data_IF_427433266891
#
_entry.id   IF_427433266891
#
_cell.length_a   1.000
_cell.length_b   1.000
_cell.length_c   1.000
_cell.angle_alpha   90.00
_cell.angle_beta   90.00
_cell.angle_gamma   90.00
#
_symmetry.space_group_name_H-M   'P 1'
#
loop_
_entity.id
_entity.type
_entity.pdbx_description
1 polymer ?
#
# COMPACT_ATOMS: atom_id res chain seq x y z
N UNK A 1 42.23 -45.11 12.71
CA UNK A 1 41.85 -44.24 12.76
C UNK A 1 42.43 -42.87 11.85
N UNK A 2 41.65 -42.42 11.13
CA UNK A 2 42.31 -41.10 10.58
C UNK A 2 42.38 -39.90 11.74
N UNK A 3 43.94 -39.39 11.79
CA UNK A 3 43.36 -37.96 12.26
C UNK A 3 42.67 -36.85 12.60
N UNK A 4 41.32 -37.04 11.67
CA UNK A 4 40.84 -36.24 12.10
C UNK A 4 39.39 -36.96 12.99
N UNK A 5 39.43 -37.88 12.59
CA UNK A 5 38.58 -38.94 13.69
C UNK A 5 39.24 -39.10 14.98
N UNK A 6 40.04 -39.44 15.41
CA UNK A 6 40.45 -39.18 16.64
C UNK A 6 40.58 -37.47 17.54
N UNK A 7 40.62 -36.86 16.79
CA UNK A 7 40.83 -35.56 16.71
C UNK A 7 38.91 -35.04 17.32
N UNK A 8 37.85 -35.43 16.49
CA UNK A 8 36.66 -35.49 16.84
C UNK A 8 36.00 -36.56 17.86
N UNK A 9 36.81 -37.74 18.50
CA UNK A 9 36.28 -38.06 19.36
C UNK A 9 36.48 -37.71 20.71
N UNK A 10 37.64 -37.03 20.19
CA UNK A 10 38.20 -35.87 21.65
C UNK A 10 37.67 -35.24 22.44
N UNK A 11 37.59 -33.95 21.11
CA UNK A 11 36.37 -33.10 21.06
C UNK A 11 34.92 -33.06 21.67
N UNK A 12 34.70 -34.21 21.04
CA UNK A 12 33.39 -35.19 21.85
C UNK A 12 33.06 -35.40 23.53
N UNK A 13 34.16 -36.05 23.84
CA UNK A 13 34.25 -36.58 25.06
C UNK A 13 34.63 -35.09 26.06
N UNK A 14 35.31 -34.24 25.18
CA UNK A 14 35.44 -32.84 26.32
C UNK A 14 33.84 -32.08 26.65
N UNK A 15 33.48 -32.32 25.17
CA UNK A 15 32.04 -31.81 25.12
C UNK A 15 31.12 -32.15 26.47
N UNK A 16 30.81 -33.72 26.16
CA UNK A 16 30.42 -34.56 27.21
C UNK A 16 30.66 -34.48 28.84
N UNK A 17 32.09 -34.38 29.09
CA UNK A 17 33.08 -34.39 30.33
C UNK A 17 32.59 -32.61 30.71
N UNK A 18 32.17 -31.54 30.04
CA UNK A 18 31.96 -30.54 30.36
C UNK A 18 30.26 -30.39 31.13
N UNK A 19 29.38 -31.08 30.78
CA UNK A 19 28.05 -31.20 30.94
C UNK A 19 27.82 -31.56 31.91
N UNK A 20 26.73 -30.30 32.41
CA UNK A 20 26.41 -30.55 34.22
C UNK A 20 25.65 -32.02 34.24
N UNK A 21 25.47 -32.30 35.35
CA UNK A 21 24.88 -33.34 36.29
C UNK A 21 23.33 -33.38 36.11
N UNK A 22 23.12 -34.39 35.96
CA UNK A 22 21.37 -34.20 35.43
C UNK A 22 20.86 -33.40 36.85
N UNK A 23 19.74 -32.53 36.89
CA UNK A 23 19.16 -31.51 37.37
C UNK A 23 20.46 -30.30 38.00
N UNK A 24 21.46 -30.64 37.47
CA UNK A 24 22.18 -29.10 38.02
C UNK A 24 22.50 -28.15 36.79
N UNK A 25 22.62 -26.65 37.03
CA UNK A 25 22.77 -25.86 36.38
C UNK A 25 24.50 -26.02 35.83
N UNK A 26 24.63 -25.72 34.23
CA UNK A 26 25.76 -25.74 33.80
C UNK A 26 26.53 -24.36 34.45
N UNK A 27 27.54 -24.29 34.99
CA UNK A 27 28.37 -23.41 35.30
C UNK A 27 28.97 -22.39 34.03
N UNK A 28 29.41 -21.05 34.30
CA UNK A 28 29.77 -20.37 33.02
C UNK A 28 31.09 -20.84 32.67
N UNK A 29 31.67 -21.47 33.06
CA UNK A 29 33.09 -22.15 32.46
C UNK A 29 32.80 -23.48 31.69
N UNK A 30 32.07 -23.96 32.18
CA UNK A 30 31.70 -25.05 31.80
C UNK A 30 30.71 -24.46 29.86
N UNK A 31 30.18 -24.04 30.45
CA UNK A 31 29.06 -23.14 28.87
C UNK A 31 30.48 -22.73 27.59
N UNK A 32 31.26 -22.22 28.68
CA UNK A 32 31.81 -21.73 27.60
C UNK A 32 33.48 -22.57 27.01
N UNK A 33 33.70 -23.93 27.53
CA UNK A 33 33.94 -24.46 27.21
C UNK A 33 33.55 -25.64 26.45
N UNK A 34 32.07 -25.58 26.19
CA UNK A 34 31.37 -26.43 25.54
C UNK A 34 31.48 -25.64 24.41
N UNK A 35 30.99 -24.26 24.60
CA UNK A 35 31.00 -23.58 23.38
C UNK A 35 32.53 -23.45 22.07
N UNK A 36 33.76 -23.15 22.79
CA UNK A 36 34.67 -23.63 22.35
C UNK A 36 35.04 -24.90 21.62
N UNK A 37 34.71 -26.17 22.36
CA UNK A 37 34.74 -27.71 21.88
C UNK A 37 33.70 -27.75 20.51
N UNK A 38 32.35 -27.25 20.50
CA UNK A 38 31.61 -27.63 19.57
C UNK A 38 32.09 -26.72 18.22
N UNK A 39 32.47 -25.39 18.64
CA UNK A 39 32.94 -24.51 17.20
C UNK A 39 33.86 -24.93 16.66
N UNK A 40 35.03 -26.20 17.50
CA UNK A 40 36.03 -26.70 17.01
C UNK A 40 35.68 -27.94 16.09
N UNK A 41 34.80 -28.48 16.70
CA UNK A 41 33.84 -29.62 16.33
C UNK A 41 33.53 -28.83 14.52
N UNK A 42 33.10 -28.21 14.64
CA UNK A 42 32.14 -27.83 13.40
C UNK A 42 33.71 -27.15 12.43
N UNK A 43 34.40 -26.97 12.88
CA UNK A 43 35.74 -26.54 11.69
C UNK A 43 36.04 -28.22 11.04
N UNK A 44 36.24 -28.93 11.70
CA UNK A 44 36.52 -30.22 11.57
C UNK A 44 35.69 -31.15 10.77
N UNK A 45 34.37 -30.66 10.64
CA UNK A 45 33.00 -31.22 9.56
C UNK A 45 32.78 -30.89 8.97
N UNK A 46 33.34 -29.37 8.54
CA UNK A 46 32.84 -28.38 7.28
C UNK A 46 33.31 -28.87 6.11
N UNK A 47 34.44 -29.46 5.94
CA UNK A 47 34.54 -30.19 4.62
C UNK A 47 33.30 -31.29 4.13
N UNK A 48 32.50 -31.46 4.86
CA UNK A 48 31.81 -32.77 4.93
C UNK A 48 30.46 -32.18 5.19
N UNK A 49 30.28 -31.34 5.90
CA UNK A 49 29.06 -30.65 5.51
C UNK A 49 29.10 -30.02 4.21
N UNK A 50 29.77 -29.31 3.33
CA UNK A 50 29.80 -28.61 2.40
C UNK A 50 29.60 -30.04 1.54
N UNK A 51 30.67 -31.00 1.09
CA UNK A 51 29.95 -31.74 0.72
C UNK A 51 28.54 -32.53 0.60
N UNK A 52 28.23 -32.33 1.41
CA UNK A 52 26.31 -33.04 1.50
C UNK A 52 25.44 -31.36 1.35
N UNK A 53 25.79 -30.34 1.06
CA UNK A 53 24.92 -28.81 0.84
C UNK A 53 24.90 -29.49 -0.70
N UNK A 54 26.64 -29.77 -1.49
CA UNK A 54 26.11 -30.47 -2.74
C UNK A 54 25.11 -31.63 -3.32
N UNK A 55 25.83 -32.14 -2.55
CA UNK A 55 24.57 -33.73 -2.98
C UNK A 55 23.34 -33.77 -2.50
N UNK A 56 22.69 -33.00 -1.75
CA UNK A 56 21.38 -32.47 -1.38
C UNK A 56 20.51 -31.33 -2.13
N UNK A 57 21.98 -30.97 -3.01
CA UNK A 57 21.34 -29.80 -4.15
C UNK A 57 20.62 -28.07 -3.45
N UNK A 58 21.50 -27.97 -2.03
CA UNK A 58 21.14 -27.22 -1.23
C UNK A 58 21.90 -25.97 -1.53
N UNK A 59 22.48 -25.58 -2.64
CA UNK A 59 24.03 -25.09 -3.23
C UNK A 59 23.41 -23.38 -2.66
N UNK A 60 21.86 -22.83 -3.24
CA UNK A 60 21.31 -21.83 -3.22
C UNK A 60 21.08 -21.29 -1.51
N UNK A 61 20.95 -22.39 -0.76
CA UNK A 61 20.60 -21.98 0.43
C UNK A 61 21.81 -22.53 1.43
N UNK A 62 22.83 -21.77 1.17
CA UNK A 62 23.82 -22.24 1.35
C UNK A 62 24.01 -22.24 3.35
N UNK A 63 23.95 -21.15 3.74
CA UNK A 63 23.64 -20.46 4.96
C UNK A 63 22.97 -21.44 6.14
N UNK A 64 21.82 -21.65 5.26
CA UNK A 64 20.49 -22.64 6.03
C UNK A 64 21.04 -23.64 6.23
N UNK A 65 21.59 -24.27 5.23
CA UNK A 65 22.11 -25.94 5.56
C UNK A 65 23.38 -25.29 6.52
N UNK A 66 24.23 -24.71 5.86
CA UNK A 66 25.35 -24.56 7.69
C UNK A 66 24.71 -24.66 8.68
N UNK A 67 23.56 -23.95 8.82
CA UNK A 67 22.91 -23.94 10.11
C UNK A 67 22.06 -25.44 10.49
N UNK A 68 21.83 -26.16 9.91
CA UNK A 68 20.50 -26.88 10.02
C UNK A 68 21.44 -28.58 10.18
N UNK A 69 23.12 -28.31 9.45
CA UNK A 69 23.79 -29.17 9.88
C UNK A 69 24.41 -29.14 11.46
N UNK A 70 24.58 -27.75 11.70
CA UNK A 70 25.44 -27.48 13.09
C UNK A 70 24.30 -27.80 14.19
N UNK A 71 22.84 -27.90 13.86
CA UNK A 71 21.62 -28.32 14.85
C UNK A 71 21.85 -29.88 14.23
N UNK A 72 21.90 -30.69 13.61
CA UNK A 72 22.08 -32.32 13.55
C UNK A 72 23.50 -32.72 14.37
N UNK A 73 24.79 -31.89 14.25
CA UNK A 73 25.91 -32.09 14.96
C UNK A 73 25.53 -31.79 16.51
N UNK A 74 24.88 -30.83 16.62
CA UNK A 74 24.01 -30.39 18.27
C UNK A 74 23.69 -32.12 18.96
N UNK A 75 22.45 -32.52 18.50
CA UNK A 75 21.81 -33.50 18.27
C UNK A 75 22.71 -34.73 18.22
N UNK A 76 23.69 -35.04 17.51
CA UNK A 76 24.51 -35.94 17.35
C UNK A 76 25.19 -36.15 18.85
N UNK A 77 25.83 -34.83 19.54
CA UNK A 77 26.45 -34.93 20.73
C UNK A 77 25.29 -34.89 21.58
N UNK A 78 24.66 -34.96 21.63
CA UNK A 78 23.20 -35.07 22.65
C UNK A 78 23.16 -36.51 22.74
N UNK A 79 22.81 -37.28 21.85
CA UNK A 79 22.26 -39.33 21.72
C UNK A 79 23.52 -39.74 21.70
N UNK A 80 24.83 -39.28 21.59
CA UNK A 80 26.10 -39.98 21.13
C UNK A 80 26.18 -40.98 22.41
N UNK A 81 26.55 -42.34 21.59
CA UNK A 81 26.75 -43.57 22.84
C UNK A 81 28.05 -43.80 21.87
N UNK A 82 29.38 -43.74 22.71
CA UNK A 82 30.70 -44.27 22.28
C UNK A 82 31.07 -45.68 21.99
N UNK A 83 30.36 -47.08 22.49
CA UNK A 83 30.33 -47.98 22.76
C UNK A 83 29.47 -48.44 21.53
N UNK A 84 28.72 -47.88 21.23
CA UNK A 84 27.97 -48.45 19.88
C UNK A 84 28.22 -48.06 18.44
N UNK A 85 29.10 -46.77 17.90
CA UNK A 85 29.66 -46.27 17.22
C UNK A 85 30.69 -45.00 17.04
N UNK A 86 31.13 -45.09 16.30
CA UNK A 86 32.28 -44.10 15.93
C UNK A 86 31.57 -42.66 15.52
N UNK A 87 31.69 -41.71 16.28
CA UNK A 87 31.26 -40.20 16.00
C UNK A 87 30.99 -39.82 14.71
N UNK A 88 31.73 -39.70 13.60
CA UNK A 88 32.09 -39.85 12.50
C UNK A 88 31.50 -40.32 11.95
N UNK A 89 30.62 -41.63 12.27
CA UNK A 89 29.34 -42.25 11.62
C UNK A 89 28.57 -41.95 11.90
N UNK A 90 28.00 -41.69 13.14
CA UNK A 90 26.64 -41.23 14.15
C UNK A 90 26.33 -40.03 12.99
N UNK A 91 27.54 -38.83 13.36
CA UNK A 91 27.06 -37.56 12.71
C UNK A 91 26.44 -37.31 11.02
N UNK A 92 27.07 -38.18 10.49
CA UNK A 92 26.95 -38.62 8.91
C UNK A 92 25.38 -39.37 8.80
N UNK A 93 24.66 -39.84 9.49
CA UNK A 93 23.09 -40.22 10.10
C UNK A 93 22.41 -38.90 10.03
N UNK A 94 22.89 -38.49 11.17
CA UNK A 94 22.12 -36.93 11.84
C UNK A 94 22.35 -35.75 10.74
N UNK A 95 23.02 -35.53 9.97
CA UNK A 95 23.36 -34.54 8.79
C UNK A 95 22.55 -34.86 7.71
N UNK A 96 22.65 -36.23 7.16
CA UNK A 96 22.08 -36.49 6.18
C UNK A 96 20.43 -36.35 6.61
N UNK A 97 19.77 -36.68 7.97
CA UNK A 97 18.36 -36.52 8.69
C UNK A 97 18.14 -35.07 7.77
N UNK A 98 18.90 -34.03 8.54
CA UNK A 98 18.09 -32.53 8.80
C UNK A 98 18.32 -32.41 7.50
N UNK A 99 19.82 -32.16 6.75
CA UNK A 99 19.37 -31.79 5.24
C UNK A 99 18.75 -32.28 4.20
N UNK A 100 18.12 -33.74 4.29
CA UNK A 100 16.62 -34.46 3.83
C UNK A 100 15.73 -33.23 4.11
N UNK A 101 15.46 -33.03 5.52
CA UNK A 101 14.04 -32.50 6.11
C UNK A 101 14.24 -31.15 5.65
N UNK A 102 15.03 -30.34 5.84
CA UNK A 102 15.48 -28.69 5.05
C UNK A 102 14.92 -29.06 3.77
N UNK A 103 15.77 -30.05 2.70
CA UNK A 103 15.53 -30.02 1.21
C UNK A 103 13.50 -30.17 1.19
N UNK A 104 13.08 -30.88 2.10
CA UNK A 104 11.77 -31.40 1.97
C UNK A 104 10.87 -29.56 2.50
N UNK A 105 11.73 -29.18 3.13
CA UNK A 105 10.84 -27.51 3.52
C UNK A 105 11.09 -26.66 2.59
N UNK A 106 12.34 -26.05 1.89
CA UNK A 106 12.28 -25.30 0.66
C UNK A 106 12.11 -25.76 -0.48
N UNK A 107 12.58 -27.27 -1.07
CA UNK A 107 12.17 -27.54 -2.22
C UNK A 107 10.95 -28.92 -2.38
N UNK A 108 9.43 -27.84 -2.22
CA UNK A 108 8.34 -28.74 -2.15
C UNK A 108 8.08 -29.28 -3.07
N UNK A 109 8.47 -29.07 -4.55
CA UNK A 109 8.45 -29.44 -5.58
C UNK A 109 9.07 -31.15 -5.77
N UNK A 110 10.02 -31.31 -4.57
CA UNK A 110 10.48 -32.81 -4.45
C UNK A 110 9.86 -33.49 -3.54
N UNK A 111 8.79 -33.05 -2.87
CA UNK A 111 8.08 -33.80 -2.29
C UNK A 111 7.37 -34.80 -3.48
N UNK A 112 6.74 -36.62 -2.81
CA UNK A 112 5.94 -37.02 -3.63
C UNK A 112 4.91 -36.59 -3.91
N UNK A 113 4.00 -36.06 -3.24
CA UNK A 113 2.41 -35.33 -3.73
C UNK A 113 2.80 -34.14 -4.78
N UNK A 114 3.68 -33.45 -4.82
CA UNK A 114 4.22 -32.15 -5.76
C UNK A 114 4.98 -32.83 -7.35
N UNK A 115 5.52 -34.19 -7.02
CA UNK A 115 5.77 -35.36 -8.34
C UNK A 115 4.68 -35.56 -8.90
N UNK A 116 3.86 -36.19 -8.38
CA UNK A 116 2.22 -36.08 -9.02
C UNK A 116 1.68 -35.07 -9.64
N UNK A 117 1.89 -33.90 -9.74
CA UNK A 117 1.47 -32.89 -10.33
C UNK A 117 2.60 -31.82 -10.82
N UNK A 118 3.54 -32.86 -11.14
CA UNK A 118 4.63 -32.29 -11.43
C UNK A 118 5.09 -30.72 -11.40
N UNK A 119 4.72 -30.41 -10.02
CA UNK A 119 4.68 -29.12 -9.56
C UNK A 119 6.21 -28.51 -9.62
N UNK A 120 6.81 -27.64 -10.10
CA UNK A 120 8.00 -27.88 -10.31
C UNK A 120 8.37 -26.09 -9.20
N UNK A 121 9.39 -25.80 -8.66
CA UNK A 121 10.10 -24.57 -8.09
C UNK A 121 10.67 -23.63 -8.82
N UNK A 122 9.91 -22.62 -9.44
CA UNK A 122 10.78 -21.49 -10.27
C UNK A 122 11.02 -20.26 -9.28
N UNK A 123 12.46 -20.23 -9.54
CA UNK A 123 12.56 -18.77 -8.91
C UNK A 123 12.26 -17.74 -10.01
N UNK A 124 11.80 -16.39 -9.69
CA UNK A 124 11.38 -15.71 -10.80
C UNK A 124 12.76 -14.74 -11.32
N UNK A 125 13.79 -15.29 -10.98
CA UNK A 125 15.02 -14.96 -11.13
C UNK A 125 15.50 -15.61 -12.53
N UNK A 126 15.10 -16.96 -12.32
CA UNK A 126 15.19 -18.04 -13.52
C UNK A 126 14.64 -18.00 -14.73
N UNK A 127 13.54 -16.87 -14.69
CA UNK A 127 12.65 -16.57 -15.44
C UNK A 127 13.05 -15.43 -16.48
N UNK A 128 14.07 -14.69 -16.21
CA UNK A 128 14.68 -13.55 -16.39
C UNK A 128 15.93 -13.92 -17.81
N UNK A 129 16.47 -15.18 -17.17
CA UNK A 129 17.49 -15.73 -18.00
C UNK A 129 16.78 -15.67 -19.77
N UNK A 130 16.67 -15.16 -20.55
CA UNK A 130 16.59 -15.01 -21.93
C UNK A 130 17.79 -15.81 -22.31
N UNK A 131 17.05 -17.04 -23.48
CA UNK A 131 18.19 -18.06 -24.27
C UNK A 131 18.86 -17.28 -24.78
N UNK A 132 19.34 -16.06 -25.09
CA UNK A 132 20.56 -15.61 -25.75
C UNK A 132 21.18 -14.70 -24.30
N UNK A 133 21.43 -14.93 -23.31
CA UNK A 133 21.90 -14.97 -22.48
C UNK A 133 22.74 -13.06 -21.94
N UNK A 134 21.52 -12.44 -22.34
CA UNK A 134 21.25 -11.05 -21.81
C UNK A 134 19.95 -10.88 -20.53
N UNK A 135 20.61 -10.79 -19.26
CA UNK A 135 20.46 -10.43 -17.98
C UNK A 135 19.71 -9.11 -17.77
N UNK A 136 18.09 -9.49 -18.56
CA UNK A 136 17.27 -8.38 -18.72
C UNK A 136 17.02 -8.16 -17.21
N UNK A 137 16.66 -7.11 -16.40
CA UNK A 137 16.13 -7.35 -14.85
C UNK A 137 14.87 -7.52 -14.84
N UNK A 138 14.57 -8.51 -14.27
CA UNK A 138 13.09 -8.78 -14.19
C UNK A 138 12.11 -7.51 -14.11
N UNK A 139 12.37 -7.00 -13.48
CA UNK A 139 11.76 -5.49 -13.01
C UNK A 139 11.55 -4.89 -14.38
N UNK A 140 12.42 -4.75 -15.16
CA UNK A 140 12.05 -4.07 -16.67
C UNK A 140 10.92 -5.27 -17.47
N UNK A 141 10.81 -6.00 -17.43
CA UNK A 141 9.28 -7.01 -17.79
C UNK A 141 8.20 -6.67 -16.93
N UNK A 142 8.42 -6.31 -16.00
CA UNK A 142 7.46 -6.23 -15.19
C UNK A 142 6.17 -4.54 -15.41
N UNK A 143 7.37 -3.60 -15.57
CA UNK A 143 6.73 -2.29 -15.52
C UNK A 143 6.19 -2.28 -16.97
N UNK A 144 4.68 -1.80 -16.99
CA UNK A 144 3.90 -1.40 -17.87
C UNK A 144 4.26 -0.11 -18.26
N UNK A 145 4.51 0.19 -19.57
CA UNK A 145 5.13 1.50 -19.94
C UNK A 145 4.21 2.33 -19.97
N UNK A 146 2.59 2.02 -20.27
CA UNK A 146 1.34 2.64 -20.41
C UNK A 146 0.56 3.09 -19.06
N UNK A 147 1.15 2.18 -17.85
CA UNK A 147 0.74 2.06 -16.50
C UNK A 147 0.64 4.04 -16.27
N UNK A 148 1.66 4.58 -16.28
CA UNK A 148 1.51 6.06 -16.13
C UNK A 148 0.02 6.61 -16.33
N UNK A 149 0.25 6.58 -17.86
CA UNK A 149 -0.21 7.85 -18.81
C UNK A 149 -2.19 7.00 -18.71
N UNK A 150 -2.13 5.76 -18.25
CA UNK A 150 -3.77 5.34 -18.40
C UNK A 150 -4.23 5.66 -16.80
N UNK A 151 -3.03 5.85 -16.08
CA UNK A 151 -3.59 6.30 -13.93
C UNK A 151 -4.06 7.56 -14.49
N UNK A 152 -3.41 8.84 -15.12
CA UNK A 152 -3.27 9.60 -15.24
C UNK A 152 -4.80 10.06 -15.99
N UNK A 153 -5.01 9.62 -16.92
CA UNK A 153 -6.29 9.21 -17.47
C UNK A 153 -7.47 8.78 -17.14
N UNK A 154 -7.78 8.20 -16.28
CA UNK A 154 -8.51 7.88 -15.02
C UNK A 154 -8.50 8.76 -14.25
N UNK A 155 -7.27 9.22 -13.81
CA UNK A 155 -7.66 9.79 -12.82
C UNK A 155 -8.47 11.49 -13.01
N UNK A 156 -7.42 11.89 -14.17
CA UNK A 156 -8.38 13.12 -14.72
C UNK A 156 -9.80 12.71 -15.33
N UNK A 157 -10.45 11.84 -15.38
CA UNK A 157 -11.79 11.24 -15.77
C UNK A 157 -12.80 11.41 -14.37
N UNK A 158 -12.03 11.24 -13.61
CA UNK A 158 -12.70 10.82 -12.24
C UNK A 158 -12.86 11.99 -11.65
N UNK A 159 -11.98 13.18 -11.79
CA UNK A 159 -12.09 14.25 -10.85
C UNK A 159 -13.26 15.55 -12.30
N UNK A 160 -12.95 15.14 -13.37
CA UNK A 160 -14.27 15.59 -14.14
C UNK A 160 -15.37 14.80 -13.79
N UNK A 161 -15.69 13.99 -13.51
CA UNK A 161 -16.84 13.09 -13.10
C UNK A 161 -17.55 13.96 -11.71
N UNK A 162 -16.45 14.07 -10.76
CA UNK A 162 -17.41 14.47 -9.66
C UNK A 162 -17.36 15.95 -9.88
N UNK A 163 -16.66 16.65 -10.42
CA UNK A 163 -16.29 18.22 -10.74
C UNK A 163 -17.83 18.54 -11.24
N UNK A 164 -18.19 17.76 -12.28
CA UNK A 164 -19.46 17.24 -13.05
C UNK A 164 -20.98 17.37 -11.89
N UNK A 165 -20.77 16.47 -11.36
CA UNK A 165 -21.59 15.84 -10.36
C UNK A 165 -22.16 17.42 -9.01
N UNK A 166 -20.78 17.66 -8.85
CA UNK A 166 -20.97 18.63 -7.94
C UNK A 166 -21.47 20.03 -8.50
N UNK A 167 -21.68 20.25 -9.75
CA UNK A 167 -22.10 20.99 -10.84
C UNK A 167 -23.54 21.43 -10.57
N UNK A 168 -23.96 20.01 -11.09
CA UNK A 168 -25.37 20.04 -11.29
C UNK A 168 -26.07 19.69 -9.72
N UNK A 169 -25.36 19.31 -8.65
CA UNK A 169 -25.73 19.40 -7.37
C UNK A 169 -26.26 20.92 -7.03
N UNK A 170 -25.61 21.86 -7.20
CA UNK A 170 -24.89 23.37 -7.38
C UNK A 170 -26.53 23.27 -7.90
N UNK A 171 -26.47 23.52 -9.05
CA UNK A 171 -28.00 23.65 -10.35
C UNK A 171 -29.20 23.89 -9.58
N UNK A 172 -29.09 22.21 -9.07
CA UNK A 172 -30.48 21.93 -8.54
C UNK A 172 -30.78 22.66 -7.23
N UNK A 173 -29.93 22.88 -6.68
CA UNK A 173 -30.30 23.70 -5.12
C UNK A 173 -30.37 25.08 -5.40
N UNK A 174 -29.81 25.51 -6.72
CA UNK A 174 -30.46 27.00 -7.02
C UNK A 174 -31.40 27.15 -7.25
N UNK A 175 -32.07 26.09 -8.13
CA UNK A 175 -33.71 26.08 -8.68
C UNK A 175 -34.41 25.55 -7.76
N UNK A 176 -34.03 24.82 -6.45
CA UNK A 176 -34.62 24.48 -5.67
C UNK A 176 -35.15 25.90 -4.74
N UNK A 177 -33.81 26.47 -4.28
CA UNK A 177 -34.09 27.72 -3.48
C UNK A 177 -35.03 28.73 -4.76
N UNK A 178 -35.13 29.04 -6.01
CA UNK A 178 -35.53 29.95 -6.60
C UNK A 178 -36.84 29.01 -6.81
N UNK A 179 -37.48 28.07 -6.46
CA UNK A 179 -38.65 27.48 -6.56
C UNK A 179 -39.46 27.51 -5.44
N UNK A 180 -39.03 27.53 -4.03
CA UNK A 180 -39.50 27.88 -2.94
C UNK A 180 -40.02 29.33 -2.39
N UNK A 181 -38.77 30.56 -3.33
CA UNK A 181 -39.14 31.73 -3.52
C UNK A 181 -40.10 31.96 -4.09
N UNK A 182 -40.43 31.39 -5.50
CA UNK A 182 -41.88 31.42 -6.45
C UNK A 182 -42.76 30.97 -5.45
N UNK A 183 -43.17 29.50 -5.13
CA UNK A 183 -44.17 29.47 -4.03
C UNK A 183 -44.61 30.20 -2.92
N UNK A 184 -43.67 30.70 -2.04
CA UNK A 184 -43.98 31.73 -1.00
C UNK A 184 -44.38 32.74 -1.72
N UNK A 185 -44.06 33.13 -2.81
CA UNK A 185 -44.61 34.67 -3.65
C UNK A 185 -46.16 34.34 -4.26
N UNK A 186 -46.83 33.05 -4.51
CA UNK A 186 -47.78 32.78 -5.35
C UNK A 186 -49.09 33.02 -4.52
N UNK A 187 -50.01 33.79 -4.49
CA UNK A 187 -51.24 33.77 -4.04
C UNK A 187 -52.30 32.46 -4.03
N UNK A 188 -52.77 31.46 -2.83
CA UNK A 188 -53.56 30.62 -2.81
C UNK A 188 -54.85 30.85 -3.76
N UNK A 189 -54.71 29.62 -4.61
CA UNK A 189 -56.69 30.42 -4.99
C UNK A 189 -57.22 30.07 -4.34
N UNK A 190 -58.26 30.72 -3.61
CA UNK A 190 -59.70 30.78 -2.85
C UNK A 190 -60.56 29.33 -2.88
N UNK A 191 -60.29 28.47 -3.88
CA UNK A 191 -61.15 27.65 -3.75
C UNK A 191 -60.23 26.11 -2.74
N UNK A 192 -59.13 26.40 -2.46
CA UNK A 192 -58.52 25.24 -1.54
C UNK A 192 -59.15 25.89 -0.32
N UNK A 193 -59.50 26.55 0.92
CA UNK A 193 -59.52 26.96 2.01
C UNK A 193 -61.24 26.22 1.83
N UNK A 194 -62.26 25.99 0.63
CA UNK A 194 -63.75 25.98 0.61
C UNK A 194 -63.46 24.37 0.91
N UNK A 195 -62.79 23.59 0.69
CA UNK A 195 -62.88 22.03 1.03
C UNK A 195 -62.23 21.60 1.98
N UNK A 196 -61.41 22.53 3.20
CA UNK A 196 -61.00 21.53 4.29
C UNK A 196 -62.02 21.67 4.98
N UNK A 197 -62.52 20.19 5.71
CA UNK A 197 -63.58 20.19 6.69
C UNK A 197 -62.61 20.90 8.43
N UNK A 198 -62.83 22.09 8.66
CA UNK A 198 -62.39 22.80 9.69
C UNK A 198 -63.72 23.12 9.98
N UNK A 199 -63.59 22.61 11.72
CA UNK A 199 -65.08 23.59 12.49
C UNK A 199 -65.24 24.54 12.20
N UNK A 200 -66.36 25.09 12.38
CA UNK A 200 -67.04 26.47 12.20
C UNK A 200 -66.31 27.74 13.14
N UNK A 201 -65.50 27.02 14.22
CA UNK A 201 -65.04 28.27 15.57
C UNK A 201 -63.77 28.76 14.94
N UNK A 202 -63.51 28.05 13.25
CA UNK A 202 -61.49 29.25 12.79
C UNK A 202 -61.52 30.32 12.06
N UNK A 203 -63.18 30.80 12.16
CA UNK A 203 -63.58 32.09 10.92
C UNK A 203 -63.16 33.18 12.31
N UNK A 204 -62.43 33.17 12.76
CA UNK A 204 -61.76 34.17 13.42
C UNK A 204 -60.33 34.78 13.24
N UNK A 205 -60.28 36.44 12.39
CA UNK A 205 -59.02 37.04 12.00
C UNK A 205 -57.98 36.90 12.22
N UNK A 206 -57.88 35.65 12.83
CA UNK A 206 -56.07 35.68 13.64
C UNK A 206 -55.17 36.14 12.52
N UNK A 207 -54.19 37.51 13.44
CA UNK A 207 -53.59 38.47 12.70
C UNK A 207 -52.39 37.23 11.36
N UNK A 208 -52.23 37.84 10.75
CA UNK A 208 -51.62 37.26 9.43
C UNK A 208 -49.80 36.81 9.85
N UNK A 209 -49.40 35.34 9.94
CA UNK A 209 -48.82 34.98 10.22
C UNK A 209 -47.47 35.74 9.01
N UNK A 210 -46.31 35.85 9.71
CA UNK A 210 -45.28 36.81 9.10
C UNK A 210 -44.57 35.45 8.17
N UNK A 211 -44.30 34.76 8.09
CA UNK A 211 -44.12 33.63 7.31
C UNK A 211 -44.59 33.03 6.47
N UNK A 212 -45.07 32.80 5.49
CA UNK A 212 -45.64 32.31 4.52
C UNK A 212 -44.84 30.25 4.55
N UNK A 213 -45.66 29.45 5.44
CA UNK A 213 -45.26 27.94 4.96
C UNK A 213 -45.79 27.45 4.09
N UNK A 214 -44.67 26.73 3.26
CA UNK A 214 -44.80 26.44 1.78
C UNK A 214 -46.20 25.16 2.14
N UNK A 215 -47.16 25.14 1.25
CA UNK A 215 -47.65 23.29 1.28
C UNK A 215 -46.87 22.26 0.90
N UNK A 216 -46.35 21.67 1.71
CA UNK A 216 -45.82 20.60 1.57
C UNK A 216 -45.94 19.54 0.37
N UNK A 217 -47.33 19.50 -0.53
CA UNK A 217 -48.07 19.24 -1.63
C UNK A 217 -47.43 19.88 -2.81
N UNK A 218 -46.85 20.92 -2.54
CA UNK A 218 -46.83 21.48 -3.90
C UNK A 218 -45.00 21.83 -3.23
N UNK A 219 -44.66 21.56 -2.36
CA UNK A 219 -43.07 21.29 -1.99
C UNK A 219 -42.27 20.21 -2.87
N UNK A 220 -43.57 18.64 -2.55
CA UNK A 220 -43.08 17.21 -3.37
C UNK A 220 -43.30 17.43 -4.86
N UNK A 221 -44.21 18.04 -5.32
CA UNK A 221 -44.56 18.48 -6.65
C UNK A 221 -43.21 19.05 -7.82
N UNK A 222 -42.86 19.94 -6.78
CA UNK A 222 -41.48 20.51 -7.25
C UNK A 222 -40.25 19.85 -7.17
N UNK A 223 -39.60 18.93 -6.48
CA UNK A 223 -38.87 18.31 -5.87
C UNK A 223 -38.82 16.83 -6.81
N UNK A 224 -40.26 16.52 -7.44
CA UNK A 224 -40.29 15.36 -8.65
C UNK A 224 -39.54 16.11 -10.11
N UNK A 225 -40.04 16.96 -9.90
CA UNK A 225 -39.85 18.09 -11.46
C UNK A 225 -38.31 18.19 -11.35
N UNK A 226 -37.62 18.43 -9.93
CA UNK A 226 -36.49 18.39 -10.26
C UNK A 226 -35.15 17.15 -10.12
N UNK A 227 -35.93 16.20 -9.41
CA UNK A 227 -35.47 15.14 -9.49
C UNK A 227 -35.40 14.35 -11.49
N UNK A 228 -36.56 15.06 -12.27
CA UNK A 228 -36.46 14.74 -13.73
C UNK A 228 -35.97 15.36 -14.05
N UNK A 229 -35.64 16.37 -13.83
CA UNK A 229 -34.90 17.83 -14.67
C UNK A 229 -33.47 16.85 -14.52
N UNK A 230 -32.68 16.65 -13.20
CA UNK A 230 -31.24 16.19 -13.00
C UNK A 230 -30.91 15.00 -13.83
N UNK A 231 -32.03 14.06 -14.05
CA UNK A 231 -31.66 12.96 -15.02
C UNK A 231 -31.42 13.17 -16.43
N UNK A 232 -32.49 14.41 -16.59
CA UNK A 232 -31.78 14.97 -18.13
C UNK A 232 -31.24 15.34 -18.82
N UNK A 233 -30.34 16.17 -17.31
CA UNK A 233 -29.36 16.99 -17.57
C UNK A 233 -28.31 16.04 -17.29
N UNK A 234 -27.96 15.15 -16.77
CA UNK A 234 -26.74 14.13 -16.31
C UNK A 234 -26.77 13.31 -17.68
N UNK A 235 -27.96 12.78 -18.09
CA UNK A 235 -28.17 12.12 -19.31
C UNK A 235 -27.70 12.83 -21.16
N UNK A 236 -28.06 13.92 -20.65
CA UNK A 236 -27.83 14.60 -21.87
C UNK A 236 -26.83 15.39 -22.20
N UNK A 237 -26.64 16.54 -21.17
CA UNK A 237 -25.11 17.31 -21.59
C UNK A 237 -23.84 16.73 -21.01
N UNK A 238 -23.92 14.97 -20.26
CA UNK A 238 -22.47 14.41 -20.33
C UNK A 238 -22.73 12.90 -20.84
N UNK A 239 -23.87 12.34 -20.85
CA UNK A 239 -23.77 11.30 -21.41
C UNK A 239 -24.01 10.62 -22.31
N UNK A 240 -24.19 11.74 -23.59
CA UNK A 240 -24.24 11.74 -24.94
C UNK A 240 -25.45 11.17 -25.22
N UNK A 241 -26.78 11.32 -24.34
CA UNK A 241 -27.92 10.52 -25.06
C UNK A 241 -28.66 11.13 -26.02
N UNK A 242 -29.58 10.18 -27.01
CA UNK A 242 -29.72 10.90 -28.11
C UNK A 242 -30.97 11.60 -27.64
N UNK A 243 -31.73 12.76 -28.32
CA UNK A 243 -32.81 13.46 -27.95
C UNK A 243 -33.78 13.07 -28.25
N UNK A 244 -33.77 11.57 -28.67
CA UNK A 244 -35.04 10.55 -28.73
C UNK A 244 -35.04 9.39 -28.18
N UNK A 245 -34.11 8.69 -27.59
CA UNK A 245 -34.05 8.29 -26.35
C UNK A 245 -34.05 8.70 -25.22
N UNK A 246 -34.19 9.76 -24.90
CA UNK A 246 -35.19 10.96 -23.55
C UNK A 246 -36.31 10.91 -23.58
N UNK A 247 -36.55 11.44 -25.07
CA UNK A 247 -37.74 11.65 -25.07
C UNK A 247 -39.01 10.99 -24.90
N UNK A 248 -38.33 9.61 -25.12
CA UNK A 248 -39.19 8.10 -25.19
C UNK A 248 -39.08 7.67 -23.23
N UNK A 249 -38.48 8.10 -22.83
CA UNK A 249 -38.19 7.47 -21.77
C UNK A 249 -38.91 8.84 -20.54
N UNK A 250 -38.58 9.71 -20.74
CA UNK A 250 -39.13 10.61 -20.09
C UNK A 250 -40.31 11.38 -20.45
N UNK A 251 -41.43 10.88 -21.42
CA UNK A 251 -42.67 11.15 -21.97
C UNK A 251 -42.67 12.57 -22.38
N UNK A 252 -41.62 13.10 -22.35
CA UNK A 252 -41.23 14.58 -22.31
C UNK A 252 -40.88 14.64 -24.31
N UNK A 253 -41.46 15.97 -25.19
CA UNK A 253 -41.55 15.96 -26.83
C UNK A 253 -40.09 16.50 -26.56
N UNK A 254 -38.91 16.23 -27.82
CA UNK A 254 -37.90 16.61 -27.89
C UNK A 254 -37.72 18.06 -27.79
N UNK A 255 -38.34 18.61 -27.98
CA UNK A 255 -38.05 20.24 -28.00
C UNK A 255 -38.75 20.47 -26.82
N UNK A 256 -38.84 19.98 -25.66
CA UNK A 256 -39.12 20.19 -24.46
C UNK A 256 -37.42 20.00 -23.59
N UNK A 257 -37.30 19.17 -23.99
CA UNK A 257 -35.86 18.22 -23.02
C UNK A 257 -34.90 18.70 -24.07
N UNK A 258 -34.74 19.38 -25.14
CA UNK A 258 -33.50 20.58 -25.50
C UNK A 258 -33.89 22.13 -24.80
N UNK A 259 -35.40 22.32 -25.04
CA UNK A 259 -35.10 23.97 -23.39
C UNK A 259 -34.66 23.55 -22.55
N UNK A 260 -35.07 22.40 -21.75
CA UNK A 260 -34.29 22.17 -20.43
C UNK A 260 -33.21 22.18 -20.25
N UNK A 261 -32.34 21.38 -21.09
CA UNK A 261 -30.82 21.79 -21.11
C UNK A 261 -30.45 22.46 -21.74
N UNK A 262 -31.09 23.37 -22.63
CA UNK A 262 -30.35 24.81 -23.00
C UNK A 262 -30.20 25.83 -21.77
N UNK A 263 -31.73 25.64 -21.11
CA UNK A 263 -31.81 26.67 -19.86
C UNK A 263 -30.44 26.05 -18.83
N UNK A 264 -30.55 24.94 -18.82
CA UNK A 264 -29.54 24.07 -17.87
C UNK A 264 -28.25 24.75 -17.93
N UNK A 265 -27.56 24.43 -19.19
CA UNK A 265 -26.01 24.99 -19.71
C UNK A 265 -26.40 26.02 -19.09
N UNK A 266 -26.84 27.52 -19.65
CA UNK A 266 -26.67 28.82 -19.42
C UNK A 266 -26.89 29.03 -17.87
N UNK A 267 -27.58 28.39 -16.81
CA UNK A 267 -27.63 28.63 -15.42
C UNK A 267 -26.40 27.99 -14.58
N UNK A 268 -26.35 26.98 -15.25
CA UNK A 268 -24.24 26.00 -14.84
C UNK A 268 -23.70 27.29 -15.41
N UNK A 269 -23.87 27.59 -16.47
CA UNK A 269 -22.37 28.69 -16.77
C UNK A 269 -22.41 29.99 -15.71
N UNK A 270 -23.30 30.52 -15.12
CA UNK A 270 -23.32 31.45 -14.59
C UNK A 270 -23.14 30.98 -12.99
N UNK A 271 -23.79 29.93 -12.45
CA UNK A 271 -23.01 29.40 -11.26
C UNK A 271 -21.44 29.30 -11.35
N UNK A 272 -21.02 28.78 -12.07
CA UNK A 272 -19.61 28.91 -12.65
C UNK A 272 -18.81 29.52 -12.62
N UNK A 273 -19.55 31.23 -13.11
CA UNK A 273 -19.11 32.03 -12.95
C UNK A 273 -18.87 33.37 -11.48
N UNK A 274 -19.74 32.79 -10.95
CA UNK A 274 -20.41 33.37 -9.59
C UNK A 274 -19.81 32.15 -8.17
N UNK A 275 -19.01 31.73 -8.44
CA UNK A 275 -18.68 30.25 -7.56
C UNK A 275 -17.01 30.30 -7.34
N UNK A 276 -16.67 30.54 -6.37
CA UNK A 276 -14.89 30.29 -6.34
C UNK A 276 -14.91 28.40 -6.31
N UNK A 277 -15.16 27.85 -6.07
CA UNK A 277 -15.56 26.65 -6.06
C UNK A 277 -15.14 25.84 -7.56
N UNK A 278 -15.86 26.56 -8.81
CA UNK A 278 -15.33 26.38 -9.86
C UNK A 278 -14.70 26.96 -11.09
N UNK A 279 -13.74 27.97 -9.46
CA UNK A 279 -12.88 28.86 -10.39
C UNK A 279 -12.00 28.01 -11.84
N UNK A 280 -11.36 26.53 -11.36
CA UNK A 280 -10.69 25.93 -12.58
C UNK A 280 -11.75 25.61 -13.84
N UNK A 281 -12.87 25.37 -13.62
CA UNK A 281 -13.67 25.33 -15.00
C UNK A 281 -13.75 26.42 -15.25
N UNK A 282 -14.03 27.18 -14.60
CA UNK A 282 -14.31 28.58 -15.12
C UNK A 282 -12.92 29.31 -16.47
N UNK A 283 -11.70 28.95 -15.47
CA UNK A 283 -10.54 29.41 -16.23
C UNK A 283 -10.28 28.55 -17.45
N UNK A 284 -10.56 26.90 -17.51
CA UNK A 284 -11.11 25.99 -18.74
C UNK A 284 -12.15 26.92 -19.59
N UNK A 285 -12.92 26.81 -19.51
CA UNK A 285 -13.75 27.82 -20.24
C UNK A 285 -13.59 29.10 -20.96
N UNK A 286 -12.35 30.05 -20.19
CA UNK A 286 -11.66 31.21 -20.53
C UNK A 286 -10.87 30.85 -21.46
N UNK A 287 -9.98 29.93 -21.11
CA UNK A 287 -8.96 29.07 -22.07
C UNK A 287 -9.86 28.21 -23.39
N UNK A 288 -10.77 27.84 -23.34
CA UNK A 288 -11.26 27.41 -24.55
C UNK A 288 -11.78 28.66 -25.54
N UNK A 289 -12.49 29.43 -24.68
CA UNK A 289 -12.80 30.56 -25.62
C UNK A 289 -11.80 31.36 -26.21
N UNK A 290 -10.39 31.42 -25.68
CA UNK A 290 -10.14 32.11 -26.57
C UNK A 290 -8.75 31.68 -27.45
N UNK A 291 -9.50 29.91 -27.94
CA UNK A 291 -8.47 29.25 -28.56
C UNK A 291 -7.37 28.62 -28.38
N UNK A 292 -7.23 28.70 -26.86
CA UNK A 292 -5.61 28.32 -26.38
C UNK A 292 -5.70 26.52 -26.86
N UNK A 293 -4.45 26.01 -26.96
CA UNK A 293 -4.56 24.65 -27.38
C UNK A 293 -4.26 24.22 -25.63
N UNK A 294 -5.31 22.95 -25.07
CA UNK A 294 -5.15 22.65 -23.61
C UNK A 294 -3.31 22.21 -23.44
N UNK A 295 -3.25 22.82 -22.24
CA UNK A 295 -1.82 22.16 -21.83
C UNK A 295 -1.20 20.77 -21.92
N UNK A 296 -1.00 20.56 -22.89
CA UNK A 296 -0.18 19.66 -22.82
C UNK A 296 1.12 19.29 -21.63
N UNK A 297 0.96 18.50 -20.56
CA UNK A 297 1.73 18.43 -19.53
C UNK A 297 3.12 18.12 -20.26
N UNK A 298 3.86 19.26 -20.79
CA UNK A 298 5.11 19.11 -21.24
C UNK A 298 5.72 18.80 -19.60
N UNK A 299 6.35 17.25 -19.54
CA UNK A 299 8.11 16.94 -18.61
C UNK A 299 8.53 18.11 -18.51
N UNK A 300 8.82 18.58 -17.00
CA UNK A 300 9.23 19.66 -16.45
C UNK A 300 11.17 19.52 -17.02
N UNK A 301 11.67 20.06 -18.11
CA UNK A 301 12.81 20.41 -18.59
C UNK A 301 13.58 20.19 -17.36
N UNK A 302 15.04 19.63 -16.75
CA UNK A 302 15.71 20.06 -15.63
C UNK A 302 16.38 21.07 -15.71
N UNK A 303 15.34 22.47 -15.84
CA UNK A 303 15.97 23.30 -14.67
C UNK A 303 15.82 23.76 -13.70
N UNK A 304 16.34 23.74 -12.56
CA UNK A 304 15.68 24.22 -11.30
C UNK A 304 15.16 25.35 -10.82
N UNK A 305 14.18 25.09 -10.04
CA UNK A 305 13.94 26.52 -9.37
C UNK A 305 13.64 26.11 -8.00
N UNK A 306 14.15 26.13 -7.23
CA UNK A 306 14.33 26.35 -5.54
C UNK A 306 13.55 27.47 -4.70
N UNK A 307 12.65 27.68 -5.33
CA UNK A 307 11.46 28.87 -5.18
C UNK A 307 9.97 28.64 -4.74
N UNK A 308 9.81 27.22 -4.94
CA UNK A 308 8.25 26.77 -5.04
C UNK A 308 7.51 26.58 -4.32
N UNK A 309 8.44 26.05 -3.18
CA UNK A 309 7.80 24.98 -2.20
C UNK A 309 6.77 25.83 -1.19
N UNK A 310 6.81 26.67 -1.07
CA UNK A 310 6.39 27.50 0.18
C UNK A 310 4.67 27.39 0.20
N UNK A 311 4.24 27.31 -1.43
CA UNK A 311 2.81 27.95 -1.70
C UNK A 311 1.87 27.18 -2.07
N UNK A 312 2.14 25.52 -1.94
CA UNK A 312 1.03 24.72 -1.95
C UNK A 312 -0.29 24.16 -0.57
N UNK A 313 -1.15 24.56 -0.32
CA UNK A 313 -1.97 24.18 0.37
C UNK A 313 -1.99 22.30 0.42
N UNK A 314 -1.45 21.79 2.19
CA UNK A 314 -1.27 20.59 1.55
C UNK A 314 -2.62 19.55 1.41
N UNK A 315 -2.10 19.08 0.29
CA UNK A 315 -2.85 17.99 0.11
C UNK A 315 -2.38 16.79 0.46
N UNK A 316 -0.88 17.10 0.52
CA UNK A 316 -0.55 15.61 1.00
C UNK A 316 -0.28 15.64 2.86
N UNK A 317 -0.77 14.36 3.32
CA UNK A 317 -0.32 13.90 5.06
C UNK A 317 0.71 14.61 5.36
N UNK A 318 1.08 14.75 6.98
CA UNK A 318 1.98 15.28 7.23
C UNK A 318 3.10 14.14 7.26
N UNK A 319 3.86 14.34 6.76
CA UNK A 319 5.21 13.35 6.81
C UNK A 319 5.62 13.51 8.55
N UNK A 320 5.54 14.45 9.10
CA UNK A 320 5.72 14.01 10.79
C UNK A 320 5.13 13.37 11.21
N UNK A 321 3.94 12.95 11.12
CA UNK A 321 2.49 11.83 12.01
C UNK A 321 3.16 10.86 11.75
N UNK A 322 2.98 9.99 13.24
CA UNK A 322 3.29 8.89 13.76
C UNK A 322 3.24 7.63 12.75
N UNK A 323 2.08 7.76 11.70
CA UNK A 323 1.46 6.82 10.97
C UNK A 323 2.50 6.92 9.91
N UNK A 324 2.57 7.99 9.62
CA UNK A 324 3.53 8.28 7.61
C UNK A 324 5.16 7.81 8.35
N UNK A 325 5.69 7.49 9.53
CA UNK A 325 7.07 7.52 9.37
C UNK A 325 7.07 5.76 9.24
N UNK A 326 6.30 5.10 8.83
CA UNK A 326 6.86 3.55 8.76
C UNK A 326 7.63 3.39 7.55
N UNK A 327 7.10 4.64 6.20
CA UNK A 327 6.98 4.70 4.67
C UNK A 327 8.37 5.38 4.38
N UNK A 328 8.75 5.77 5.15
CA UNK A 328 9.83 6.42 4.42
C UNK A 328 11.40 5.73 4.56
N UNK A 329 11.60 5.02 3.43
CA UNK A 329 12.64 5.06 3.03
C UNK A 329 13.72 5.81 2.84
N UNK A 330 14.89 6.10 3.88
CA UNK A 330 16.10 6.36 4.06
C UNK A 330 17.34 5.89 2.59
N UNK A 331 17.68 7.13 1.77
CA UNK A 331 18.70 6.03 0.89
C UNK A 331 19.84 6.32 1.66
N UNK A 332 20.16 5.37 1.94
CA UNK A 332 22.13 4.68 2.01
C UNK A 332 22.80 5.23 0.89
N UNK A 333 23.49 6.54 1.21
CA UNK A 333 24.36 6.92 0.29
C UNK A 333 25.86 6.27 0.61
N UNK A 334 26.39 6.08 -0.51
CA UNK A 334 27.47 4.92 -0.15
C UNK A 334 28.78 6.03 0.47
N UNK A 335 29.43 4.85 1.42
CA UNK A 335 30.25 5.43 2.49
C UNK A 335 31.52 5.98 1.90
N UNK A 336 32.01 7.03 1.66
CA UNK A 336 33.15 8.07 1.86
C UNK A 336 34.22 6.97 2.45
N UNK A 337 35.69 6.77 1.65
CA UNK A 337 36.43 6.54 2.42
C UNK A 337 37.14 7.16 4.09
N UNK A 338 37.11 5.45 5.00
CA UNK A 338 37.44 6.15 5.95
C UNK A 338 39.18 6.59 6.14
N UNK A 339 39.16 8.03 6.48
CA UNK A 339 40.53 8.38 6.73
C UNK A 339 40.92 7.84 7.89
N UNK A 340 42.44 7.53 7.90
CA UNK A 340 43.34 6.71 8.90
C UNK A 340 43.06 7.66 10.30
N UNK A 341 42.73 6.94 11.07
CA UNK A 341 43.18 7.56 12.75
C UNK A 341 44.33 7.18 13.22
N UNK A 342 45.14 8.18 13.81
CA UNK A 342 46.12 7.94 14.34
C UNK A 342 46.54 7.48 15.73
N UNK A 343 46.80 6.59 16.40
CA UNK A 343 46.82 6.38 17.89
C UNK A 343 46.86 6.89 18.94
N UNK A 344 45.87 7.22 19.96
CA UNK A 344 45.57 7.91 21.34
C UNK A 344 46.08 7.29 22.21
N UNK A 345 47.03 8.26 22.94
CA UNK A 345 48.14 7.82 23.89
C UNK A 345 46.90 7.67 24.91
N UNK A 346 46.93 6.23 25.67
CA UNK A 346 46.33 6.26 27.03
C UNK A 346 47.57 7.26 28.23
N UNK A 347 46.38 8.16 28.50
CA UNK A 347 47.11 8.50 30.33
C UNK A 347 46.62 8.11 31.39
N UNK A 348 47.35 7.45 32.66
CA UNK A 348 46.70 6.88 33.50
C UNK A 348 46.91 7.98 34.51
N UNK A 349 45.35 7.84 35.46
CA UNK A 349 45.08 8.97 36.35
C UNK A 349 45.93 8.77 37.34
N UNK A 350 46.86 9.42 38.28
CA UNK A 350 47.28 9.17 39.53
C UNK A 350 46.70 10.33 40.22
N UNK A 351 45.78 10.19 40.88
CA UNK A 351 45.34 11.16 43.02
C UNK A 351 46.40 10.03 43.39
N UNK A 352 47.30 10.66 44.31
CA UNK A 352 47.71 10.67 45.63
C UNK A 352 48.34 12.16 46.18
N UNK A 353 47.34 12.78 46.77
CA UNK A 353 47.48 14.01 47.76
C UNK A 353 48.69 13.54 49.06
N UNK A 354 49.76 15.03 49.06
CA UNK A 354 50.67 15.36 49.96
C UNK A 354 50.44 14.73 51.75
N UNK A 355 51.46 14.86 52.36
CA UNK A 355 51.64 14.97 53.48
C UNK A 355 53.05 14.75 54.01
N UNK A 356 53.84 15.67 54.46
CA UNK A 356 54.63 15.51 55.77
C UNK A 356 56.20 15.62 54.88
N UNK A 357 56.74 16.67 56.00
CA UNK A 357 58.37 17.74 55.81
C UNK A 357 58.81 18.13 54.56
#
# INVERSE_FOLDING_TARGET
MSKTTIALEALVADVIANRAAEGAKQTARQRLNTDRAFASILKLIAPRIRHFIRQYGLVAHWEDAEQAAAIAVHRAIEAYDPEKAQFTTFVNWQIRGEMQSLRFRLMTDQRSSAKKVEALTVSLQDLGRSQDGEDMAFEATIEDEDALDATEAAASDYLAQNATGALIDEYIEHLRAVGIEQLKKRPRAKKAIANQPGDINDQIPSRRPRFREVDPVELAKLEEKLTRNREIVERRVFDTGTLDALGLDTGLTKERVRQITKRAAKTMGELVASSAKFQVMADYKVAAATGARPRTASAPTAEAPSAIIEALPALLPDPSSPHNRLTSLVAIGQEAAVEQEQPVSLGLPSEIARKAA
#
